data_IF_919067294801
#
_entry.id   IF_919067294801
#
_cell.length_a   1.000
_cell.length_b   1.000
_cell.length_c   1.000
_cell.angle_alpha   90.00
_cell.angle_beta   90.00
_cell.angle_gamma   90.00
#
_symmetry.space_group_name_H-M   'P 1'
#
loop_
_entity.id
_entity.type
_entity.pdbx_description
1 polymer ?
#
# COMPACT_ATOMS: atom_id res chain seq x y z
N UNK A 1 27.22 -62.78 -22.79
CA UNK A 1 27.38 -61.63 -22.32
C UNK A 1 27.83 -60.80 -23.38
N UNK A 2 27.55 -59.30 -22.46
CA UNK A 2 26.65 -59.14 -21.40
C UNK A 2 25.33 -57.53 -21.68
N UNK A 3 24.75 -57.66 -20.51
CA UNK A 3 23.68 -56.52 -20.74
C UNK A 3 24.42 -55.51 -20.52
N UNK A 4 24.54 -54.42 -21.53
CA UNK A 4 24.79 -53.10 -21.32
C UNK A 4 23.94 -52.08 -21.72
N UNK A 5 22.52 -52.26 -21.43
CA UNK A 5 21.46 -51.12 -21.65
C UNK A 5 21.83 -49.68 -20.58
N UNK A 6 23.13 -49.49 -20.38
CA UNK A 6 23.30 -48.09 -19.75
C UNK A 6 22.12 -46.52 -20.33
N UNK A 7 21.07 -46.94 -19.49
CA UNK A 7 20.42 -45.46 -19.30
C UNK A 7 21.18 -44.58 -18.58
N UNK A 8 22.01 -43.81 -19.31
CA UNK A 8 22.24 -41.93 -18.54
C UNK A 8 20.94 -41.83 -18.08
N UNK A 9 20.68 -41.26 -16.94
CA UNK A 9 19.52 -40.03 -16.52
C UNK A 9 20.59 -39.08 -16.52
N UNK A 10 20.41 -38.04 -17.96
CA UNK A 10 20.69 -37.13 -17.60
C UNK A 10 19.81 -36.32 -16.74
N UNK A 11 21.03 -35.51 -16.21
CA UNK A 11 20.25 -35.03 -14.83
C UNK A 11 19.58 -33.59 -15.30
N UNK A 12 18.67 -32.72 -15.03
CA UNK A 12 17.73 -32.34 -15.60
C UNK A 12 18.64 -31.06 -15.84
N UNK A 13 19.00 -30.68 -16.85
CA UNK A 13 19.91 -28.82 -16.84
C UNK A 13 18.93 -27.89 -16.05
N UNK A 14 19.92 -27.61 -15.25
CA UNK A 14 19.55 -26.42 -14.23
C UNK A 14 19.35 -25.30 -14.76
N UNK A 15 17.67 -25.34 -14.99
CA UNK A 15 16.99 -24.18 -15.79
C UNK A 15 17.36 -23.05 -15.30
N UNK A 16 18.39 -22.10 -16.26
CA UNK A 16 18.97 -21.24 -16.13
C UNK A 16 17.98 -19.98 -16.14
N UNK A 17 18.29 -19.23 -14.53
CA UNK A 17 17.17 -18.41 -14.44
C UNK A 17 17.86 -17.11 -14.33
N UNK A 18 17.58 -16.23 -15.15
CA UNK A 18 18.64 -14.69 -14.94
C UNK A 18 17.61 -14.23 -14.21
N UNK A 19 17.19 -14.66 -13.40
CA UNK A 19 16.69 -13.98 -11.71
C UNK A 19 17.48 -14.40 -10.54
N UNK A 20 18.31 -15.29 -10.67
CA UNK A 20 19.35 -15.46 -10.02
C UNK A 20 20.44 -15.33 -9.77
N UNK A 21 20.67 -15.00 -11.08
CA UNK A 21 21.95 -14.52 -11.00
C UNK A 21 22.24 -12.50 -10.77
N UNK A 22 21.00 -12.27 -11.01
CA UNK A 22 20.99 -11.05 -10.88
C UNK A 22 20.71 -10.98 -8.77
N UNK A 23 20.76 -11.40 -8.05
CA UNK A 23 20.14 -11.75 -6.92
C UNK A 23 20.68 -12.84 -5.89
N UNK A 24 20.78 -11.99 -4.89
CA UNK A 24 21.45 -12.74 -3.61
C UNK A 24 20.85 -13.56 -2.75
N UNK A 25 21.14 -14.67 -2.62
CA UNK A 25 19.99 -15.53 -1.40
C UNK A 25 20.58 -15.30 -0.28
N UNK A 26 21.36 -14.55 0.32
CA UNK A 26 21.67 -13.91 1.36
C UNK A 26 20.99 -13.02 1.64
N UNK A 27 20.47 -12.06 0.60
CA UNK A 27 19.76 -10.81 0.76
C UNK A 27 18.19 -11.38 1.15
N UNK A 28 17.93 -12.55 0.76
CA UNK A 28 16.22 -12.65 0.56
C UNK A 28 15.42 -12.20 1.62
N UNK A 29 14.15 -11.19 1.19
CA UNK A 29 13.42 -10.72 1.98
C UNK A 29 14.58 -9.54 3.46
N UNK A 30 15.78 -9.41 3.07
CA UNK A 30 16.76 -8.28 3.62
C UNK A 30 16.42 -6.76 3.37
N UNK A 31 16.10 -5.96 4.62
CA UNK A 31 16.09 -4.66 3.91
C UNK A 31 17.15 -3.71 2.98
N UNK A 32 17.49 -3.41 1.42
CA UNK A 32 18.52 -3.00 1.03
C UNK A 32 18.43 -1.75 1.17
N UNK A 33 17.41 -0.70 1.86
CA UNK A 33 17.54 0.44 2.15
C UNK A 33 16.14 0.69 3.11
N UNK A 34 16.24 1.70 3.70
CA UNK A 34 15.12 2.29 4.46
C UNK A 34 14.72 3.50 4.24
N UNK A 35 13.65 3.48 3.80
CA UNK A 35 12.58 4.14 3.17
C UNK A 35 11.80 5.51 3.65
N UNK A 36 11.23 4.86 4.81
CA UNK A 36 10.34 5.85 5.76
C UNK A 36 10.22 4.81 7.10
N UNK A 37 10.26 5.69 8.59
CA UNK A 37 10.63 5.03 9.21
C UNK A 37 9.34 5.28 10.09
N UNK A 38 9.17 4.55 11.02
CA UNK A 38 7.96 4.48 12.67
C UNK A 38 8.06 4.98 13.57
N UNK A 39 7.87 5.64 14.73
CA UNK A 39 8.28 5.66 16.07
C UNK A 39 8.85 4.87 16.57
N UNK A 40 7.60 3.75 16.83
CA UNK A 40 7.91 2.47 17.92
C UNK A 40 8.15 1.48 16.93
N UNK A 41 8.60 0.96 15.40
CA UNK A 41 9.11 -0.11 15.07
C UNK A 41 10.48 0.56 14.65
N UNK A 42 11.24 2.12 14.18
CA UNK A 42 12.34 2.45 13.92
C UNK A 42 12.20 1.98 11.95
N UNK A 43 11.08 1.29 12.16
CA UNK A 43 10.85 0.78 10.05
C UNK A 43 9.37 0.52 9.44
N UNK A 44 8.64 1.48 8.46
CA UNK A 44 7.48 1.28 7.73
C UNK A 44 7.67 1.37 6.54
N UNK A 45 8.52 1.51 5.90
CA UNK A 45 8.77 1.37 4.37
C UNK A 45 10.57 0.86 4.15
N UNK A 46 10.79 0.03 3.13
CA UNK A 46 12.20 -0.28 2.71
C UNK A 46 12.02 -0.56 1.14
N UNK A 47 13.41 -0.76 1.00
CA UNK A 47 13.81 -1.08 -0.28
C UNK A 47 14.36 -2.56 0.02
N UNK A 48 13.62 -3.41 -0.91
CA UNK A 48 14.06 -4.61 -0.87
C UNK A 48 13.72 -5.38 -2.20
N UNK A 49 14.88 -5.71 -3.28
CA UNK A 49 14.62 -6.17 -4.62
C UNK A 49 13.92 -7.59 -4.29
N UNK A 50 14.35 -8.48 -3.21
CA UNK A 50 14.73 -9.73 -3.80
C UNK A 50 13.66 -10.39 -2.92
N UNK A 51 12.47 -9.72 -1.63
CA UNK A 51 11.41 -10.23 -1.39
C UNK A 51 10.29 -10.71 -2.19
N UNK A 52 10.13 -10.55 -3.35
CA UNK A 52 9.12 -11.15 -4.65
C UNK A 52 9.23 -12.80 -4.45
N UNK A 53 8.03 -13.44 -4.80
CA UNK A 53 7.56 -15.04 -4.59
C UNK A 53 8.79 -16.06 -5.15
N UNK A 54 9.24 -16.24 -4.47
CA UNK A 54 10.44 -17.20 -5.05
C UNK A 54 10.18 -17.95 -6.34
N UNK A 55 10.94 -18.15 -7.25
CA UNK A 55 10.98 -19.45 -7.83
C UNK A 55 10.60 -20.38 -7.46
N UNK A 56 9.55 -21.08 -8.03
CA UNK A 56 9.44 -22.35 -7.23
C UNK A 56 10.80 -23.34 -7.11
N UNK A 57 10.89 -24.55 -6.20
CA UNK A 57 11.55 -25.87 -6.23
C UNK A 57 13.21 -25.23 -5.92
N UNK A 58 13.92 -24.10 -5.12
CA UNK A 58 15.67 -24.03 -5.47
C UNK A 58 15.86 -23.41 -4.83
N UNK A 59 15.21 -21.91 -4.67
CA UNK A 59 15.55 -20.72 -3.71
C UNK A 59 16.94 -20.20 -4.12
N UNK A 60 16.74 -19.71 -5.22
CA UNK A 60 17.36 -18.26 -5.96
C UNK A 60 16.95 -17.27 -5.19
N UNK A 61 17.49 -15.92 -4.89
CA UNK A 61 16.91 -14.81 -4.80
C UNK A 61 16.41 -14.31 -5.65
N UNK A 62 15.77 -13.59 -6.19
CA UNK A 62 15.09 -12.96 -7.50
C UNK A 62 14.65 -11.49 -7.63
N UNK A 63 15.12 -10.74 -8.04
CA UNK A 63 15.08 -9.25 -8.50
C UNK A 63 13.48 -9.04 -9.00
N UNK A 64 12.81 -8.92 -8.28
CA UNK A 64 11.03 -8.35 -8.31
C UNK A 64 10.81 -7.51 -8.77
N UNK A 65 9.58 -7.27 -9.50
CA UNK A 65 8.72 -6.04 -10.26
C UNK A 65 8.26 -5.29 -8.65
N UNK A 66 8.37 -5.54 -8.01
CA UNK A 66 7.44 -5.10 -6.29
C UNK A 66 8.97 -4.87 -5.63
N UNK A 67 9.35 -3.78 -5.26
CA UNK A 67 10.56 -3.32 -4.67
C UNK A 67 10.83 -2.58 -3.19
N UNK A 68 9.50 -1.84 -3.17
CA UNK A 68 8.91 -0.84 -2.07
C UNK A 68 7.99 -1.78 -1.09
N UNK A 69 8.46 -2.26 0.18
CA UNK A 69 7.94 -3.11 1.30
C UNK A 69 7.31 -2.37 1.97
N UNK A 70 6.21 -2.40 2.42
CA UNK A 70 5.58 -2.10 3.87
C UNK A 70 5.78 -2.68 5.06
N UNK A 71 6.36 -2.16 6.18
CA UNK A 71 6.81 -3.33 7.22
C UNK A 71 6.61 -2.99 8.48
N UNK A 72 5.75 -2.08 8.71
CA UNK A 72 5.03 -1.13 9.91
C UNK A 72 3.97 -2.25 10.41
N UNK A 73 3.91 -2.81 11.31
CA UNK A 73 2.94 -4.21 11.82
C UNK A 73 1.34 -3.48 11.55
N UNK A 74 1.74 -1.87 12.29
CA UNK A 74 0.22 -1.32 12.16
C UNK A 74 -0.28 -0.98 10.58
N UNK A 75 0.59 -0.54 10.22
CA UNK A 75 0.26 -0.26 9.15
C UNK A 75 -0.13 -1.42 7.83
N UNK A 76 0.73 -1.99 7.89
CA UNK A 76 -0.16 -3.82 6.98
C UNK A 76 -1.57 -3.99 7.76
N UNK A 77 -1.63 -3.99 9.33
CA UNK A 77 -2.83 -4.42 9.84
C UNK A 77 -4.26 -3.66 9.35
N UNK A 78 -4.05 -2.45 9.22
CA UNK A 78 -4.80 -1.54 8.82
C UNK A 78 -5.55 -1.39 7.67
N UNK A 79 -4.18 -1.89 6.75
CA UNK A 79 -4.30 -1.69 5.04
C UNK A 79 -4.99 -3.31 4.83
N UNK A 80 -4.91 -4.43 5.47
CA UNK A 80 -4.78 -5.78 5.35
C UNK A 80 -6.84 -5.85 5.93
N UNK A 81 -6.95 -4.52 7.29
CA UNK A 81 -8.44 -4.79 7.09
C UNK A 81 -9.17 -4.21 6.08
N UNK A 82 -8.81 -3.22 5.63
CA UNK A 82 -9.07 -2.36 4.71
C UNK A 82 -9.52 -3.42 3.08
N UNK A 83 -8.22 -4.39 2.71
CA UNK A 83 -8.29 -5.08 1.64
C UNK A 83 -9.49 -6.31 2.52
N UNK A 84 -9.77 -6.91 3.37
CA UNK A 84 -10.96 -7.67 4.04
C UNK A 84 -12.32 -7.34 3.66
N UNK A 85 -12.68 -5.52 4.23
CA UNK A 85 -13.49 -4.55 3.64
C UNK A 85 -13.24 -4.45 2.45
N UNK A 86 -12.85 -5.00 1.18
CA UNK A 86 -13.35 -4.61 -0.43
C UNK A 86 -13.12 -3.30 -0.80
N UNK A 87 -11.71 -2.88 -0.14
CA UNK A 87 -11.43 -1.77 -0.56
C UNK A 87 -10.55 -1.57 -1.99
N UNK A 88 -10.02 -3.15 -2.02
CA UNK A 88 -9.15 -2.86 -3.22
C UNK A 88 -10.63 -3.07 -4.93
N UNK A 89 -11.29 -3.11 -4.44
CA UNK A 89 -12.78 -3.54 -5.72
C UNK A 89 -13.23 -1.76 -5.29
N UNK A 90 -13.39 -1.63 -4.50
CA UNK A 90 -14.00 0.11 -4.20
C UNK A 90 -12.81 1.00 -5.29
N UNK A 91 -11.59 1.17 -4.82
CA UNK A 91 -10.64 1.64 -5.92
C UNK A 91 -10.78 1.11 -7.34
N UNK A 92 -10.96 0.00 -7.93
CA UNK A 92 -11.50 -0.44 -9.00
C UNK A 92 -12.44 -0.19 -10.00
N UNK A 93 -13.54 0.22 -8.77
CA UNK A 93 -14.97 1.11 -9.48
C UNK A 93 -14.53 2.15 -9.83
N UNK A 94 -14.24 2.92 -8.74
CA UNK A 94 -13.81 4.69 -8.60
C UNK A 94 -13.17 4.92 -10.27
N UNK A 95 -11.87 3.76 -10.16
CA UNK A 95 -11.05 4.12 -11.35
C UNK A 95 -12.05 3.97 -12.85
N UNK A 96 -12.78 2.94 -12.50
CA UNK A 96 -13.88 3.09 -13.70
C UNK A 96 -14.92 4.05 -13.86
N UNK A 97 -15.39 4.42 -12.88
CA UNK A 97 -16.36 5.76 -12.90
C UNK A 97 -15.80 7.06 -13.29
N UNK A 98 -14.06 7.56 -12.53
CA UNK A 98 -13.38 8.34 -12.57
C UNK A 98 -12.33 8.63 -13.81
N UNK A 99 -12.62 9.21 -14.16
CA UNK A 99 -11.25 8.68 -15.79
C UNK A 99 -9.88 9.04 -15.22
N UNK A 100 -10.02 10.44 -14.20
CA UNK A 100 -8.55 11.13 -14.18
C UNK A 100 -8.32 10.88 -12.82
N UNK A 101 -8.61 10.01 -11.79
CA UNK A 101 -8.14 8.98 -10.79
C UNK A 101 -7.24 7.40 -11.81
N UNK A 102 -8.31 7.32 -12.54
CA UNK A 102 -7.19 6.19 -13.38
C UNK A 102 -6.01 6.61 -14.18
N UNK A 103 -6.29 8.14 -14.96
CA UNK A 103 -4.78 8.17 -15.55
C UNK A 103 -3.95 8.89 -14.52
N UNK A 104 -4.11 9.11 -13.07
CA UNK A 104 -3.34 9.59 -12.48
C UNK A 104 -2.53 8.37 -11.80
N UNK A 105 -2.83 7.20 -11.86
CA UNK A 105 -2.54 5.90 -11.25
C UNK A 105 -1.73 5.32 -12.62
N UNK A 106 -2.32 5.41 -13.32
CA UNK A 106 -1.32 5.06 -14.84
C UNK A 106 0.06 6.32 -14.90
N UNK A 107 -0.14 6.92 -14.55
CA UNK A 107 1.18 8.36 -15.03
C UNK A 107 1.87 8.10 -13.31
N UNK A 108 1.37 7.54 -12.08
CA UNK A 108 1.99 6.92 -11.34
C UNK A 108 3.32 5.59 -11.64
N UNK A 109 3.06 4.93 -12.16
CA UNK A 109 4.00 3.97 -13.02
C UNK A 109 5.20 4.19 -13.45
N UNK A 110 4.87 5.40 -14.10
CA UNK A 110 6.59 6.22 -14.92
C UNK A 110 7.77 7.33 -13.45
N UNK A 111 6.76 7.31 -12.42
CA UNK A 111 7.10 8.13 -11.74
C UNK A 111 7.77 6.73 -10.69
N UNK A 112 7.35 5.67 -10.71
CA UNK A 112 7.93 4.29 -9.67
C UNK A 112 9.28 3.89 -10.48
N UNK A 113 9.43 3.79 -11.83
CA UNK A 113 10.11 3.40 -12.41
C UNK A 113 11.15 4.50 -12.41
N UNK A 114 10.86 5.42 -12.68
CA UNK A 114 12.29 6.63 -12.32
C UNK A 114 12.96 6.68 -11.33
N UNK A 115 12.01 6.03 -9.90
CA UNK A 115 13.03 5.91 -8.88
C UNK A 115 13.17 4.48 -8.11
N UNK A 116 12.75 3.74 -8.98
CA UNK A 116 13.46 2.41 -9.32
C UNK A 116 14.97 2.29 -9.77
N UNK A 117 14.64 3.33 -10.89
CA UNK A 117 16.91 3.22 -11.69
C UNK A 117 17.19 4.69 -10.82
N UNK A 118 16.80 5.47 -9.73
CA UNK A 118 17.69 5.87 -8.95
C UNK A 118 18.27 4.90 -7.80
N UNK A 119 17.37 3.83 -7.44
CA UNK A 119 17.50 3.34 -6.06
C UNK A 119 18.25 2.35 -5.90
N UNK A 120 17.93 1.31 -7.46
CA UNK A 120 18.84 0.35 -7.95
C UNK A 120 20.15 0.36 -8.59
N UNK A 121 21.28 -0.45 -7.97
CA UNK A 121 22.62 -0.36 -8.90
C UNK A 121 22.18 -1.02 -10.50
N UNK A 122 23.50 0.19 -11.03
CA UNK A 122 23.85 -0.10 -12.60
C UNK A 122 22.99 -2.05 -13.21
N UNK A 123 23.21 -3.13 -12.47
CA UNK A 123 23.23 -4.10 -12.96
C UNK A 123 21.58 -4.76 -12.63
N UNK A 124 21.12 -4.25 -11.37
CA UNK A 124 20.23 -4.48 -11.06
C UNK A 124 18.77 -3.94 -11.91
N UNK A 125 18.98 -2.37 -12.34
CA UNK A 125 18.56 -1.77 -13.26
C UNK A 125 18.57 -2.12 -14.12
N UNK A 126 19.46 -2.72 -15.29
CA UNK A 126 19.16 -3.38 -16.40
C UNK A 126 18.38 -5.01 -16.63
N UNK A 127 18.69 -5.98 -15.03
CA UNK A 127 17.78 -6.65 -15.20
C UNK A 127 16.03 -6.12 -14.89
N UNK A 128 16.39 -4.94 -13.92
CA UNK A 128 14.65 -4.70 -14.46
C UNK A 128 13.87 -3.69 -15.21
N UNK A 129 14.76 -3.35 -15.72
CA UNK A 129 14.59 -2.65 -17.66
C UNK A 129 13.93 -3.94 -18.21
N UNK A 130 14.53 -4.87 -18.71
CA UNK A 130 14.60 -5.87 -19.85
C UNK A 130 13.67 -6.70 -19.45
N UNK A 131 13.30 -7.12 -17.87
CA UNK A 131 12.14 -7.85 -17.39
C UNK A 131 10.79 -7.74 -16.79
N UNK A 132 10.98 -6.09 -16.96
CA UNK A 132 9.83 -5.34 -16.08
C UNK A 132 9.03 -4.16 -17.33
N UNK A 133 9.88 -3.90 -17.88
CA UNK A 133 9.53 -2.98 -18.24
C UNK A 133 9.84 -2.86 -20.29
N UNK A 134 10.71 -4.07 -20.52
CA UNK A 134 10.19 -4.28 -21.82
C UNK A 134 8.85 -4.27 -23.10
N UNK A 135 9.06 -3.44 -24.25
CA UNK A 135 7.97 -3.16 -25.01
C UNK A 135 8.08 -4.29 -26.21
N UNK A 136 9.53 -5.36 -25.88
CA UNK A 136 9.60 -6.29 -26.88
C UNK A 136 8.94 -7.63 -26.18
N UNK A 137 8.75 -7.49 -25.12
CA UNK A 137 8.02 -8.58 -24.58
C UNK A 137 6.70 -8.41 -24.00
N UNK A 138 5.57 -7.85 -24.09
CA UNK A 138 4.27 -7.46 -23.61
C UNK A 138 3.90 -8.02 -22.64
N UNK A 139 4.10 -9.63 -22.22
CA UNK A 139 3.62 -10.27 -21.88
C UNK A 139 4.88 -10.56 -20.67
N UNK A 140 5.66 -9.84 -20.24
CA UNK A 140 7.05 -9.66 -19.06
C UNK A 140 6.45 -8.04 -18.60
N UNK A 141 6.43 -7.42 -19.53
CA UNK A 141 5.93 -6.21 -18.76
C UNK A 141 5.06 -5.87 -17.70
N UNK A 142 5.47 -5.36 -16.22
CA UNK A 142 4.75 -5.27 -15.38
C UNK A 142 4.61 -3.39 -15.10
N UNK A 143 3.39 -3.76 -14.67
CA UNK A 143 3.09 -1.85 -14.21
C UNK A 143 3.27 -1.51 -12.43
N UNK A 144 4.33 -0.22 -12.39
CA UNK A 144 4.40 -0.03 -10.65
C UNK A 144 4.34 -0.93 -9.53
N UNK A 145 4.66 -0.37 -8.42
CA UNK A 145 4.93 -1.19 -7.62
C UNK A 145 4.22 -2.41 -6.75
N UNK A 146 3.04 -2.85 -7.60
CA UNK A 146 1.98 -3.61 -7.37
C UNK A 146 2.39 -4.44 -8.56
N UNK A 147 2.97 -4.45 -9.86
CA UNK A 147 3.84 -5.09 -10.86
C UNK A 147 2.40 -5.87 -11.48
N UNK A 148 1.21 -5.09 -11.70
CA UNK A 148 -0.06 -6.05 -12.66
C UNK A 148 0.41 -6.10 -14.09
N UNK A 149 -0.21 -6.50 -14.68
CA UNK A 149 -0.14 -6.96 -16.25
C UNK A 149 -0.74 -5.76 -16.88
N UNK A 150 -1.83 -5.04 -16.55
CA UNK A 150 -2.73 -4.04 -17.08
C UNK A 150 -2.00 -2.06 -16.19
N UNK A 151 -1.78 -1.57 -17.38
CA UNK A 151 -1.60 0.10 -16.57
C UNK A 151 -2.39 0.19 -15.51
N UNK A 152 -3.81 0.50 -15.85
CA UNK A 152 -4.94 0.83 -15.23
C UNK A 152 -5.35 -0.31 -13.66
N UNK A 153 -4.96 -1.66 -14.13
CA UNK A 153 -4.27 -2.77 -12.96
C UNK A 153 -4.26 -2.13 -11.67
N UNK A 154 -4.77 -2.86 -10.51
CA UNK A 154 -4.58 -2.53 -9.28
C UNK A 154 -4.93 -4.09 -8.48
N UNK A 155 -3.84 -4.78 -7.67
CA UNK A 155 -3.76 -5.54 -6.78
C UNK A 155 -4.05 -5.58 -5.57
N UNK A 156 -3.29 -4.53 -4.94
CA UNK A 156 -3.12 -4.47 -3.12
C UNK A 156 -2.53 -3.11 -2.79
N UNK A 157 -3.73 -2.37 -1.86
CA UNK A 157 -3.65 -1.60 -1.19
C UNK A 157 -1.75 -1.25 -0.45
N UNK A 158 -1.67 -2.03 0.24
CA UNK A 158 -0.08 -2.46 0.43
C UNK A 158 1.05 -1.54 0.03
N UNK A 159 1.04 -2.61 -1.54
CA UNK A 159 2.07 -2.03 -2.25
C UNK A 159 1.71 -1.08 -2.85
N UNK A 160 0.87 -0.21 -2.71
CA UNK A 160 -0.05 0.94 -2.80
C UNK A 160 1.14 2.39 -1.81
N UNK A 161 0.67 2.19 -0.87
CA UNK A 161 1.36 2.47 0.67
C UNK A 161 2.75 2.58 0.40
N UNK A 162 3.25 1.46 0.53
CA UNK A 162 4.72 1.34 0.22
C UNK A 162 5.20 2.14 -0.87
N UNK A 163 4.54 2.15 -2.00
CA UNK A 163 5.08 3.13 -3.19
C UNK A 163 5.19 5.03 -2.91
N UNK A 164 3.62 5.28 -2.17
CA UNK A 164 3.83 6.50 -1.30
C UNK A 164 4.65 6.80 -0.51
N UNK A 165 4.88 5.69 0.40
CA UNK A 165 5.88 5.81 1.92
C UNK A 165 7.38 6.44 1.57
N UNK A 166 7.75 5.34 0.05
CA UNK A 166 9.02 5.49 -0.55
C UNK A 166 9.41 6.91 -1.15
N UNK A 167 8.03 7.88 -1.00
CA UNK A 167 8.75 9.30 -1.54
C UNK A 167 8.16 9.25 -3.16
N UNK A 168 7.50 8.15 -3.46
CA UNK A 168 6.78 8.06 -5.14
C UNK A 168 5.09 8.47 -4.72
N UNK A 169 4.94 9.50 -5.70
CA UNK A 169 3.53 9.51 -5.21
C UNK A 169 2.74 8.55 -6.25
N UNK A 170 1.82 7.87 -5.76
CA UNK A 170 0.63 7.50 -5.83
C UNK A 170 -0.84 7.65 -5.48
N UNK A 171 -1.83 8.12 -6.55
CA UNK A 171 -3.14 8.73 -5.97
C UNK A 171 -3.56 7.75 -4.93
N UNK A 172 -3.86 6.53 -5.10
CA UNK A 172 -4.84 5.36 -4.32
C UNK A 172 -3.73 5.29 -3.08
N UNK A 173 -2.64 5.20 -3.23
CA UNK A 173 -1.78 5.46 -1.91
C UNK A 173 -1.94 6.12 -0.84
N UNK A 174 -1.94 7.46 -1.66
CA UNK A 174 -2.43 8.36 -0.67
C UNK A 174 -3.35 8.68 -0.62
N UNK A 175 -4.49 8.49 -1.24
CA UNK A 175 -6.14 8.86 -0.50
C UNK A 175 -5.79 7.11 0.69
N UNK A 176 -5.27 5.95 0.75
CA UNK A 176 -5.18 5.31 1.98
C UNK A 176 -4.93 5.36 3.08
N UNK A 177 -3.77 6.40 2.71
CA UNK A 177 -2.65 6.99 3.99
C UNK A 177 -3.52 8.16 4.10
N UNK A 178 -4.08 8.89 3.49
CA UNK A 178 -5.10 9.74 4.29
C UNK A 178 -6.37 9.16 5.06
N UNK A 179 -7.34 8.49 4.42
CA UNK A 179 -8.24 8.11 5.04
C UNK A 179 -7.51 6.87 6.18
N UNK A 180 -6.42 6.81 6.93
CA UNK A 180 -6.20 6.44 7.87
C UNK A 180 -6.14 7.46 8.91
N UNK A 181 -5.62 8.87 8.28
CA UNK A 181 -5.87 9.87 9.05
C UNK A 181 -7.18 10.64 9.51
N UNK A 182 -8.03 10.32 8.90
CA UNK A 182 -9.75 10.38 8.78
C UNK A 182 -10.36 9.61 9.88
N UNK A 183 -10.08 7.86 9.57
CA UNK A 183 -10.22 7.19 10.45
C UNK A 183 -10.12 7.69 12.08
N UNK A 184 -8.89 8.44 12.16
CA UNK A 184 -7.80 8.23 13.53
C UNK A 184 -8.60 9.80 14.26
N UNK A 185 -9.37 11.07 13.15
CA UNK A 185 -9.86 12.04 13.10
C UNK A 185 -11.09 11.93 13.83
N UNK A 186 -11.95 10.99 13.01
CA UNK A 186 -13.06 10.54 13.53
C UNK A 186 -13.14 9.47 15.22
N UNK A 187 -11.99 8.95 15.14
CA UNK A 187 -11.79 8.02 16.42
C UNK A 187 -11.46 9.14 17.50
N UNK A 188 -10.32 9.91 17.58
CA UNK A 188 -10.32 11.17 18.45
C UNK A 188 -11.58 11.93 18.64
N UNK A 189 -12.74 12.29 17.57
CA UNK A 189 -13.71 13.28 18.20
C UNK A 189 -14.57 12.35 18.97
N UNK A 190 -14.62 10.71 18.47
CA UNK A 190 -15.50 9.86 19.46
C UNK A 190 -15.08 9.65 21.08
N UNK A 191 -13.71 10.03 21.15
CA UNK A 191 -13.44 9.89 22.61
C UNK A 191 -13.51 11.25 23.47
N UNK A 192 -13.46 12.14 22.63
CA UNK A 192 -13.71 13.58 23.25
C UNK A 192 -15.26 13.92 23.51
N UNK A 193 -16.21 12.87 22.80
CA UNK A 193 -17.67 12.99 22.94
C UNK A 193 -18.13 12.07 23.85
N UNK A 194 -17.54 10.62 24.73
CA UNK A 194 -17.91 9.49 25.31
C UNK A 194 -17.32 10.59 26.90
N UNK A 195 -16.53 11.72 27.23
CA UNK A 195 -16.83 12.12 28.50
C UNK A 195 -17.92 12.49 28.89
N UNK A 196 -18.79 12.48 28.54
CA UNK A 196 -20.31 13.11 28.84
C UNK A 196 -21.73 12.30 29.33
N UNK A 197 -21.65 10.80 29.48
CA UNK A 197 -22.38 10.08 29.38
C UNK A 197 -22.05 8.25 29.23
N UNK A 198 -22.33 7.65 30.59
CA UNK A 198 -21.85 6.23 30.89
C UNK A 198 -22.98 5.75 29.81
N UNK A 199 -23.75 6.01 29.83
CA UNK A 199 -24.80 4.42 28.71
C UNK A 199 -24.65 4.88 27.44
N UNK A 200 -25.01 3.41 27.04
CA UNK A 200 -24.59 3.11 25.52
C UNK A 200 -23.16 2.95 24.97
N UNK A 201 -22.33 2.80 25.87
CA UNK A 201 -21.19 2.90 25.02
C UNK A 201 -20.79 1.29 24.70
N UNK A 202 -21.14 0.52 24.36
CA UNK A 202 -21.38 -0.70 23.53
C UNK A 202 -21.88 -0.48 22.11
N UNK A 203 -23.22 -0.04 22.19
CA UNK A 203 -23.88 0.90 21.06
C UNK A 203 -23.20 1.95 20.22
N UNK A 204 -22.77 2.59 20.83
CA UNK A 204 -21.43 4.00 20.58
C UNK A 204 -20.58 3.05 19.79
N UNK A 205 -19.60 1.91 20.37
CA UNK A 205 -18.35 1.22 20.02
C UNK A 205 -18.81 0.67 18.81
N UNK A 206 -19.96 -0.12 18.68
CA UNK A 206 -20.47 -1.00 17.34
C UNK A 206 -20.76 -0.14 16.35
N UNK A 207 -21.66 1.27 16.37
CA UNK A 207 -21.75 2.36 15.51
C UNK A 207 -20.70 2.87 14.80
N UNK A 208 -19.84 2.71 15.61
CA UNK A 208 -18.43 3.58 16.01
C UNK A 208 -17.53 2.58 14.47
N UNK A 209 -17.66 1.09 15.06
CA UNK A 209 -16.86 0.37 14.38
C UNK A 209 -17.92 0.06 12.94
N UNK A 210 -18.88 -0.06 12.96
CA UNK A 210 -20.05 -0.32 11.72
C UNK A 210 -19.36 0.94 10.65
N UNK A 211 -19.25 2.47 11.08
CA UNK A 211 -18.79 3.38 10.37
C UNK A 211 -17.55 3.41 9.56
N UNK A 212 -16.24 3.06 10.56
CA UNK A 212 -15.34 2.66 10.07
C UNK A 212 -14.55 1.71 8.84
N UNK A 213 -15.18 0.60 9.39
CA UNK A 213 -14.99 -0.66 8.76
C UNK A 213 -15.86 -0.26 7.49
N UNK A 214 -16.61 0.60 7.16
CA UNK A 214 -17.45 0.79 6.11
C UNK A 214 -17.12 1.02 5.03
N UNK A 215 -16.96 0.19 3.50
CA UNK A 215 -16.35 0.61 2.61
C UNK A 215 -17.32 1.83 1.83
N UNK A 216 -18.41 1.75 2.23
CA UNK A 216 -19.34 3.07 1.56
C UNK A 216 -18.36 4.65 2.09
N UNK A 217 -18.12 4.73 2.91
CA UNK A 217 -17.19 5.79 4.20
C UNK A 217 -15.81 5.77 3.08
N UNK A 218 -15.44 4.90 2.92
CA UNK A 218 -13.58 5.00 1.72
C UNK A 218 -14.19 5.10 0.69
N UNK A 219 -15.39 4.88 -0.13
CA UNK A 219 -15.92 4.86 -1.61
C UNK A 219 -16.11 7.02 -1.54
N UNK A 220 -16.71 7.26 -0.35
CA UNK A 220 -16.99 8.83 -0.30
C UNK A 220 -16.08 9.28 -0.06
N UNK A 221 -15.17 9.25 0.55
CA UNK A 221 -13.60 9.71 0.69
C UNK A 221 -12.71 10.04 -0.26
N UNK A 222 -12.79 8.60 -1.09
CA UNK A 222 -12.08 9.05 -2.26
C UNK A 222 -12.93 9.42 -3.65
N UNK A 223 -14.34 10.04 -3.51
CA UNK A 223 -14.95 10.64 -4.53
C UNK A 223 -14.81 11.85 -3.70
N UNK A 224 -14.73 12.26 -2.41
CA UNK A 224 -14.74 13.94 -2.31
C UNK A 224 -13.02 14.06 -1.95
N UNK A 225 -12.42 13.22 -2.43
CA UNK A 225 -10.85 13.44 -2.68
C UNK A 225 -10.37 13.76 -4.46
N UNK A 226 -11.11 12.90 -5.05
CA UNK A 226 -11.40 13.40 -6.92
C UNK A 226 -11.47 14.45 -7.15
N UNK A 227 -12.83 14.90 -6.17
CA UNK A 227 -13.52 16.16 -6.85
C UNK A 227 -12.87 17.34 -6.60
N UNK A 228 -12.15 17.48 -5.09
CA UNK A 228 -11.74 18.19 -4.68
C UNK A 228 -10.21 18.81 -5.68
N UNK A 229 -9.49 17.29 -5.92
CA UNK A 229 -8.49 17.42 -6.74
C UNK A 229 -8.79 17.78 -8.19
N UNK A 230 -9.80 17.32 -9.07
CA UNK A 230 -10.14 17.53 -10.25
C UNK A 230 -10.83 19.33 -10.44
N UNK A 231 -11.03 19.43 -9.34
CA UNK A 231 -11.65 21.19 -9.55
C UNK A 231 -10.52 22.41 -9.97
N UNK A 232 -8.72 21.55 -9.47
CA UNK A 232 -7.85 22.77 -9.63
C UNK A 232 -7.12 22.32 -10.60
N UNK A 233 -6.84 23.16 -11.56
CA UNK A 233 -6.83 23.45 -12.99
C UNK A 233 -4.97 23.58 -13.33
N UNK A 234 -4.27 23.50 -12.22
CA UNK A 234 -2.76 24.12 -12.62
C UNK A 234 -2.01 22.67 -11.93
N UNK A 235 -1.99 22.28 -10.87
CA UNK A 235 -0.89 21.21 -10.60
C UNK A 235 -1.08 19.43 -9.99
N UNK A 236 -2.49 18.81 -11.07
CA UNK A 236 -2.68 18.00 -10.87
C UNK A 236 -3.33 17.29 -8.91
N UNK A 237 -3.22 16.33 -8.68
CA UNK A 237 -3.73 15.39 -7.42
C UNK A 237 -2.54 15.60 -6.75
N UNK A 238 -1.11 15.79 -7.04
CA UNK A 238 0.24 15.51 -6.48
C UNK A 238 0.48 16.95 -5.44
N UNK A 239 -0.09 18.12 -6.10
CA UNK A 239 0.01 19.70 -6.15
C UNK A 239 -0.56 19.66 -4.96
N UNK A 240 -1.71 18.77 -4.61
CA UNK A 240 -2.70 19.11 -3.36
C UNK A 240 -1.91 19.69 -2.04
N UNK A 241 -2.17 20.69 -1.52
CA UNK A 241 -1.39 21.32 -0.30
C UNK A 241 -2.84 21.96 0.52
N UNK A 242 -3.13 21.94 1.71
CA UNK A 242 -4.07 22.35 2.70
C UNK A 242 -5.08 22.29 2.10
N UNK A 243 -5.49 21.67 1.56
CA UNK A 243 -7.14 21.26 1.16
C UNK A 243 -8.13 20.92 1.63
N UNK A 244 -9.02 21.52 2.05
CA UNK A 244 -10.07 20.89 2.67
C UNK A 244 -11.21 20.49 2.49
N UNK A 245 -11.87 19.43 2.17
CA UNK A 245 -13.22 19.03 1.67
C UNK A 245 -14.28 18.10 2.68
N UNK A 246 -15.16 18.00 2.38
CA UNK A 246 -16.57 17.36 3.21
C UNK A 246 -16.58 15.92 2.76
N UNK A 247 -16.59 15.30 3.94
CA UNK A 247 -16.52 13.59 3.55
C UNK A 247 -18.14 12.65 3.80
N UNK A 248 -18.90 12.59 3.10
CA UNK A 248 -20.15 12.19 3.62
C UNK A 248 -19.84 10.74 4.97
N UNK A 249 -20.28 10.94 6.08
CA UNK A 249 -20.51 9.80 6.90
C UNK A 249 -21.92 8.95 6.41
N UNK A 250 -21.34 7.51 6.48
CA UNK A 250 -22.94 6.72 6.63
C UNK A 250 -24.34 6.97 7.20
N UNK A 251 -24.96 7.18 7.16
CA UNK A 251 -26.43 6.78 7.82
C UNK A 251 -25.81 6.55 9.48
N UNK A 252 -26.47 6.86 10.42
CA UNK A 252 -26.69 6.36 11.37
C UNK A 252 -25.31 6.02 12.20
N UNK A 253 -24.49 7.29 11.88
CA UNK A 253 -23.55 7.59 12.48
C UNK A 253 -23.11 7.88 14.05
N UNK A 254 -22.59 7.55 14.74
CA UNK A 254 -22.30 7.84 16.38
C UNK A 254 -22.51 9.38 16.17
N UNK A 255 -22.11 9.88 15.47
CA UNK A 255 -21.51 11.60 15.65
C UNK A 255 -22.76 12.39 15.56
N UNK A 256 -23.60 11.86 14.75
CA UNK A 256 -24.95 12.47 14.26
C UNK A 256 -24.97 13.77 12.91
N UNK A 257 -23.67 13.33 12.49
CA UNK A 257 -23.49 14.16 11.24
C UNK A 257 -23.94 13.87 10.03
N UNK A 258 -23.91 14.39 9.03
CA UNK A 258 -24.15 13.93 7.55
C UNK A 258 -22.75 13.71 6.76
N UNK A 259 -21.60 14.42 7.26
CA UNK A 259 -20.67 14.83 6.70
C UNK A 259 -19.42 15.02 7.92
N UNK A 260 -18.16 14.63 7.59
CA UNK A 260 -17.09 15.25 8.54
C UNK A 260 -16.00 16.67 7.63
N UNK A 261 -15.87 17.56 7.93
CA UNK A 261 -14.71 18.26 7.07
C UNK A 261 -13.38 17.68 7.08
N UNK A 262 -12.32 17.49 6.38
CA UNK A 262 -10.85 16.58 6.09
C UNK A 262 -10.29 18.08 5.50
N UNK A 263 -8.86 18.10 6.23
CA UNK A 263 -8.00 18.32 5.66
C UNK A 263 -6.95 17.55 4.77
N UNK A 264 -6.67 17.52 3.25
CA UNK A 264 -5.86 16.28 2.91
C UNK A 264 -4.23 17.07 3.01
N UNK A 265 -3.28 16.07 3.54
CA UNK A 265 -2.25 15.84 3.91
C UNK A 265 -1.60 15.32 2.23
N UNK A 266 -0.44 16.10 2.02
CA UNK A 266 0.32 15.89 1.23
C UNK A 266 1.63 14.91 1.51
N UNK A 267 1.89 13.62 0.66
CA UNK A 267 2.80 13.36 1.08
C UNK A 267 3.98 13.33 1.55
N UNK A 268 4.83 14.44 1.24
CA UNK A 268 5.85 15.16 1.53
C UNK A 268 5.69 15.35 3.79
N UNK A 269 4.18 15.57 3.83
CA UNK A 269 3.96 16.16 5.32
C UNK A 269 3.75 14.63 6.17
N UNK A 270 3.82 13.51 5.66
CA UNK A 270 3.72 12.44 6.43
C UNK A 270 4.62 11.92 7.01
N UNK A 271 6.07 12.07 6.53
CA UNK A 271 7.20 12.06 7.83
C UNK A 271 7.37 13.12 9.15
N UNK A 272 6.53 13.97 9.05
CA UNK A 272 6.53 14.82 10.11
C UNK A 272 5.49 14.78 11.31
N UNK A 273 4.33 14.16 10.70
CA UNK A 273 3.08 13.63 11.61
C UNK A 273 3.81 13.26 12.70
N UNK A 274 2.79 13.73 13.91
CA UNK A 274 3.24 13.99 15.33
C UNK A 274 1.43 13.71 15.56
N UNK A 275 0.82 12.78 16.42
CA UNK A 275 1.61 11.32 16.22
C UNK A 275 2.03 10.68 15.05
N UNK A 276 3.05 10.40 14.85
CA UNK A 276 3.01 9.14 13.52
C UNK A 276 1.78 8.84 13.25
N UNK A 277 2.52 8.22 11.61
CA UNK A 277 1.58 7.63 10.76
C UNK A 277 1.20 5.70 11.47
N UNK A 278 1.91 5.47 11.98
CA UNK A 278 2.17 3.96 13.00
C UNK A 278 1.15 3.93 14.47
N UNK A 279 1.37 5.09 15.03
CA UNK A 279 0.72 5.48 16.16
C UNK A 279 -0.54 5.94 15.33
N UNK A 280 -1.14 6.21 14.98
CA UNK A 280 -2.43 6.99 14.02
C UNK A 280 -3.18 5.14 13.97
N UNK A 281 -2.49 4.48 13.01
CA UNK A 281 -2.85 3.54 12.96
C UNK A 281 -3.23 2.51 13.56
N UNK A 282 -2.77 2.44 14.64
CA UNK A 282 -2.55 1.84 15.92
C UNK A 282 -3.96 2.45 17.10
N UNK A 283 -3.99 3.24 17.03
CA UNK A 283 -5.12 4.15 17.63
C UNK A 283 -6.58 3.69 17.21
N UNK A 284 -6.60 3.75 15.52
CA UNK A 284 -7.97 3.03 14.88
C UNK A 284 -7.80 1.65 14.92
N UNK A 285 -7.13 0.93 14.93
CA UNK A 285 -7.01 -0.52 15.87
C UNK A 285 -7.09 -0.88 16.69
N UNK A 286 -7.03 -0.39 17.52
CA UNK A 286 -7.82 -0.29 19.11
C UNK A 286 -8.89 -0.42 19.39
N UNK A 287 -9.55 1.03 18.56
CA UNK A 287 -10.80 1.73 18.56
C UNK A 287 -11.80 0.51 17.19
N UNK A 288 -11.43 -0.38 16.69
CA UNK A 288 -11.97 -1.10 15.82
C UNK A 288 -11.78 -2.62 16.63
N UNK A 289 -10.91 -3.22 17.21
CA UNK A 289 -10.65 -4.50 17.60
C UNK A 289 -11.35 -4.43 19.56
N UNK A 290 -11.03 -3.20 20.18
CA UNK A 290 -11.24 -2.88 21.33
C UNK A 290 -10.49 -3.67 22.14
N UNK A 291 -9.25 -4.37 21.79
CA UNK A 291 -8.39 -4.21 22.42
C UNK A 291 -6.48 -3.99 22.35
N UNK A 292 -6.18 -3.98 22.80
CA UNK A 292 -4.79 -3.86 22.45
C UNK A 292 -4.10 -4.65 21.88
N UNK A 293 -3.28 -4.92 20.25
CA UNK A 293 -2.97 -5.87 19.72
C UNK A 293 -1.84 -6.56 20.83
N UNK A 294 -1.20 -7.56 20.55
CA UNK A 294 -0.83 -8.09 21.41
C UNK A 294 0.79 -8.06 20.30
N UNK A 295 1.78 -7.82 20.82
CA UNK A 295 2.74 -7.72 19.67
C UNK A 295 3.24 -8.41 18.98
N UNK A 296 2.88 -8.98 17.75
CA UNK A 296 3.31 -10.12 17.19
C UNK A 296 4.57 -9.40 16.52
N UNK A 297 5.67 -10.49 16.78
CA UNK A 297 7.23 -10.56 16.55
C UNK A 297 7.58 -10.98 15.32
N UNK A 298 6.17 -11.24 14.27
CA UNK A 298 7.13 -11.41 12.97
C UNK A 298 7.05 -10.10 12.31
N UNK A 299 8.40 -10.06 12.00
CA UNK A 299 8.95 -8.68 11.03
C UNK A 299 9.35 -9.43 9.81
N UNK A 300 7.60 -9.60 9.17
CA UNK A 300 8.29 -10.65 8.03
C UNK A 300 7.77 -9.04 6.58
N UNK A 301 8.85 -9.20 5.81
CA UNK A 301 9.16 -8.22 4.77
C UNK A 301 7.73 -9.30 3.99
N UNK A 302 6.68 -8.68 3.49
CA UNK A 302 5.36 -9.69 2.80
C UNK A 302 6.03 -10.20 1.72
#
# INVERSE_FOLDING_TARGET
MSEEKRTTSAAPEAKYNAYAEAADPDRYRVADALLFTCAEHGKACVLCVTAGKNGRNGRTAAVGATIFWLTCPNLNAIIARFEGHRCVRAVSAAMAQQPCLCDWHVQSHDVYASRARELLSPAQWCFFEAHFLSDDQPSLHKYGNAAVSHAAGMKCLHALVAQTLAGVANPVGSVVVNYILLQHQLVREAAEMGNTEQHGVEERRLSMKATLDSTRLFSDFMTAFVRAASERACEGWHGLRNVSFEVPLPEGNMWGKTAVQYMWRADSQLATLCPDLCARALTVLVALEGQLRHRHKKHRIN
#
